data_IF_593360234396
#
_entry.id   IF_593360234396
#
_cell.length_a   1.000
_cell.length_b   1.000
_cell.length_c   1.000
_cell.angle_alpha   90.00
_cell.angle_beta   90.00
_cell.angle_gamma   90.00
#
_symmetry.space_group_name_H-M   'P 1'
#
loop_
_entity.id
_entity.type
_entity.pdbx_description
1 polymer ?
#
# COMPACT_ATOMS: atom_id res chain seq x y z
N UNK A 1 39.19 -53.89 36.72
CA UNK A 1 38.38 -53.42 35.70
C UNK A 1 38.38 -52.22 34.99
N UNK A 2 38.34 -52.14 34.00
CA UNK A 2 38.54 -50.99 33.00
C UNK A 2 37.53 -51.14 32.42
N UNK A 3 36.27 -49.95 32.54
CA UNK A 3 35.36 -49.71 31.39
C UNK A 3 36.05 -49.36 30.06
N UNK A 4 36.14 -49.70 28.72
CA UNK A 4 36.28 -49.26 27.61
C UNK A 4 35.54 -48.20 27.15
N UNK A 5 35.56 -46.99 27.14
CA UNK A 5 34.68 -45.55 26.86
C UNK A 5 34.00 -45.91 25.35
N UNK A 6 32.70 -45.73 25.14
CA UNK A 6 32.22 -45.85 23.99
C UNK A 6 32.74 -44.91 23.12
N UNK A 7 32.25 -45.50 21.84
CA UNK A 7 32.66 -44.66 20.20
C UNK A 7 31.57 -43.63 20.17
N UNK A 8 31.59 -42.75 20.16
CA UNK A 8 30.75 -41.73 19.66
C UNK A 8 30.96 -41.48 18.35
N UNK A 9 29.85 -42.36 17.20
CA UNK A 9 30.17 -41.50 16.23
C UNK A 9 29.64 -40.30 15.78
N UNK A 10 30.33 -39.15 15.72
CA UNK A 10 29.99 -38.03 15.35
C UNK A 10 29.34 -37.80 13.71
N UNK A 11 27.90 -37.95 14.15
CA UNK A 11 27.15 -37.87 12.81
C UNK A 11 27.85 -36.39 12.76
N UNK A 12 28.46 -36.28 11.42
CA UNK A 12 29.17 -35.06 10.68
C UNK A 12 27.61 -34.54 9.66
N UNK A 13 26.26 -33.73 10.11
CA UNK A 13 25.39 -33.45 9.64
C UNK A 13 25.72 -32.42 8.84
N UNK A 14 26.37 -32.64 7.31
CA UNK A 14 26.13 -31.70 6.57
C UNK A 14 24.50 -31.08 6.06
N UNK A 15 24.53 -29.83 6.50
CA UNK A 15 23.69 -29.16 5.98
C UNK A 15 23.67 -28.68 4.45
N UNK A 16 23.27 -29.27 3.42
CA UNK A 16 22.93 -28.70 2.12
C UNK A 16 22.03 -27.50 1.80
N UNK A 17 22.54 -26.41 1.62
CA UNK A 17 22.09 -25.03 1.43
C UNK A 17 21.70 -24.93 -0.91
N UNK A 18 20.25 -24.53 -0.85
CA UNK A 18 20.31 -24.62 -2.26
C UNK A 18 19.96 -22.64 -2.75
N UNK A 19 20.60 -22.51 -3.09
CA UNK A 19 20.65 -21.00 -3.47
C UNK A 19 20.28 -21.02 -4.73
N UNK A 20 18.88 -19.99 -5.45
CA UNK A 20 18.53 -19.84 -6.75
C UNK A 20 19.33 -19.50 -7.78
N UNK A 21 19.66 -18.69 -7.52
CA UNK A 21 21.48 -18.17 -8.21
C UNK A 21 22.56 -17.45 -7.49
N UNK A 22 23.48 -17.46 -7.85
CA UNK A 22 24.66 -16.75 -7.07
C UNK A 22 24.12 -15.44 -6.93
N UNK A 23 25.22 -15.04 -5.57
CA UNK A 23 25.20 -13.55 -4.98
C UNK A 23 25.82 -12.96 -5.76
N UNK A 24 25.82 -11.05 -6.08
CA UNK A 24 26.27 -10.79 -6.74
C UNK A 24 26.47 -9.36 -6.95
N UNK A 25 27.21 -8.56 -6.87
CA UNK A 25 28.26 -7.04 -6.80
C UNK A 25 27.46 -6.57 -8.64
N UNK A 26 26.24 -5.93 -8.62
CA UNK A 26 26.05 -5.20 -9.60
C UNK A 26 26.52 -3.53 -9.73
N UNK A 27 26.78 -2.81 -10.30
CA UNK A 27 26.71 -1.27 -10.16
C UNK A 27 25.68 -0.79 -9.49
N UNK A 28 24.45 -1.14 -9.36
CA UNK A 28 23.46 -0.41 -8.05
C UNK A 28 23.31 -1.13 -6.69
N UNK A 29 24.32 -2.17 -6.45
CA UNK A 29 24.67 -2.94 -4.79
C UNK A 29 25.28 -3.91 -5.04
N UNK A 30 25.32 -4.51 -3.92
CA UNK A 30 25.03 -5.78 -3.53
C UNK A 30 23.89 -6.85 -3.78
N UNK A 31 23.72 -7.67 -4.01
CA UNK A 31 22.82 -8.69 -3.96
C UNK A 31 23.05 -9.87 -3.78
N UNK A 32 22.77 -10.19 -2.41
CA UNK A 32 22.74 -11.24 -1.79
C UNK A 32 22.12 -12.29 -2.14
N UNK A 33 22.26 -13.77 -2.15
CA UNK A 33 21.07 -14.59 -2.74
C UNK A 33 20.98 -15.40 -0.98
N UNK A 34 19.58 -15.48 -0.25
CA UNK A 34 19.03 -16.66 0.87
C UNK A 34 19.03 -17.70 0.27
N UNK A 35 18.94 -18.91 0.81
CA UNK A 35 18.66 -20.04 0.86
C UNK A 35 17.21 -20.53 2.32
N UNK A 36 16.38 -20.63 1.54
CA UNK A 36 15.06 -21.26 2.14
C UNK A 36 15.08 -22.75 2.31
N UNK A 37 16.66 -23.38 2.69
CA UNK A 37 16.66 -24.58 3.27
C UNK A 37 17.13 -25.44 1.66
N UNK A 38 17.06 -26.33 1.84
CA UNK A 38 17.90 -27.81 0.37
C UNK A 38 16.97 -27.68 -0.55
N UNK A 39 15.92 -27.19 -0.52
CA UNK A 39 14.36 -27.09 -1.61
C UNK A 39 14.78 -26.27 -2.63
N UNK A 40 14.47 -26.78 -4.07
CA UNK A 40 15.13 -26.12 -5.42
C UNK A 40 14.04 -25.16 -5.12
N UNK A 41 12.71 -24.54 -4.94
CA UNK A 41 12.34 -23.51 -5.20
C UNK A 41 11.46 -22.82 -3.64
N UNK A 42 12.13 -22.02 -2.74
CA UNK A 42 11.82 -21.88 -1.44
C UNK A 42 10.61 -21.14 -2.06
N UNK A 43 9.70 -21.87 -0.86
CA UNK A 43 8.11 -21.28 -1.12
C UNK A 43 8.51 -20.33 0.54
N UNK A 44 7.70 -19.19 0.42
CA UNK A 44 7.54 -18.74 1.81
C UNK A 44 6.08 -19.09 2.37
N UNK A 45 5.06 -19.56 1.62
CA UNK A 45 3.75 -20.00 2.01
C UNK A 45 3.74 -21.45 1.29
N UNK A 46 3.38 -22.53 2.06
CA UNK A 46 2.21 -23.52 1.61
C UNK A 46 1.60 -23.84 2.48
N UNK A 47 -0.06 -23.94 1.44
CA UNK A 47 -1.39 -24.07 3.07
C UNK A 47 -2.30 -23.89 2.02
N UNK A 48 -3.61 -24.95 3.24
CA UNK A 48 -5.31 -24.56 2.97
C UNK A 48 -5.37 -23.49 3.01
N UNK A 49 -6.54 -22.83 2.50
CA UNK A 49 -7.78 -21.60 3.02
C UNK A 49 -8.34 -22.15 3.92
N UNK A 50 -8.11 -21.76 5.21
CA UNK A 50 -9.68 -22.33 5.87
C UNK A 50 -11.02 -21.74 5.52
N UNK A 51 -11.48 -21.19 5.06
CA UNK A 51 -12.53 -20.24 3.66
C UNK A 51 -12.29 -20.52 2.51
N UNK A 52 -12.90 -21.38 2.10
CA UNK A 52 -12.05 -21.62 0.46
C UNK A 52 -12.79 -20.56 -0.42
N UNK A 53 -14.72 -20.20 0.05
CA UNK A 53 -15.33 -20.04 -1.09
C UNK A 53 -15.19 -18.07 -0.86
N UNK A 54 -14.77 -17.74 0.82
CA UNK A 54 -14.73 -16.85 0.95
C UNK A 54 -13.14 -16.25 0.14
N UNK A 55 -12.27 -17.19 0.20
CA UNK A 55 -10.90 -16.58 -0.38
C UNK A 55 -10.54 -16.67 -1.68
N UNK A 56 -11.48 -17.56 -2.29
CA UNK A 56 -11.50 -17.52 -3.80
C UNK A 56 -12.26 -16.55 -4.32
N UNK A 57 -13.86 -15.72 -3.66
CA UNK A 57 -14.60 -14.46 -3.66
C UNK A 57 -13.08 -13.42 -3.42
N UNK A 58 -12.36 -13.33 -2.38
CA UNK A 58 -11.34 -12.12 -2.02
C UNK A 58 -10.12 -12.42 -3.61
N UNK A 59 -9.46 -13.12 -3.74
CA UNK A 59 -8.70 -13.11 -4.87
C UNK A 59 -9.79 -12.79 -6.04
N UNK A 60 -10.56 -13.22 -6.99
CA UNK A 60 -11.44 -12.11 -7.74
C UNK A 60 -11.70 -11.20 -7.70
N UNK A 61 -11.51 -10.61 -6.36
CA UNK A 61 -12.14 -9.13 -6.30
C UNK A 61 -10.79 -8.10 -6.36
N UNK A 62 -10.18 -8.80 -5.81
CA UNK A 62 -8.02 -8.58 -6.13
C UNK A 62 -8.15 -8.15 -7.42
N UNK A 63 -8.02 -9.22 -8.52
CA UNK A 63 -8.06 -9.53 -10.36
C UNK A 63 -8.73 -8.78 -10.50
N UNK A 64 -10.72 -8.50 -9.95
CA UNK A 64 -11.42 -7.96 -11.14
C UNK A 64 -11.04 -6.36 -10.81
N UNK A 65 -10.31 -5.69 -9.64
CA UNK A 65 -9.70 -5.01 -9.32
C UNK A 65 -8.78 -4.18 -10.54
N UNK A 66 -7.73 -5.42 -9.99
CA UNK A 66 -6.47 -5.07 -11.49
C UNK A 66 -6.80 -4.93 -12.62
N UNK A 67 -7.85 -5.68 -13.32
CA UNK A 67 -8.36 -5.67 -14.44
C UNK A 67 -9.61 -4.09 -14.85
N UNK A 68 -10.09 -3.72 -14.08
CA UNK A 68 -10.87 -2.46 -14.18
C UNK A 68 -10.53 -1.31 -14.22
N UNK A 69 -10.86 -0.51 -15.47
CA UNK A 69 -10.41 1.06 -15.53
C UNK A 69 -12.02 1.58 -15.08
N UNK A 70 -11.88 2.30 -14.31
CA UNK A 70 -12.74 2.68 -13.62
C UNK A 70 -12.99 3.88 -14.44
N UNK A 71 -11.74 5.12 -14.59
CA UNK A 71 -12.09 6.30 -15.73
C UNK A 71 -11.53 5.74 -17.34
N UNK A 72 -12.52 6.17 -17.86
CA UNK A 72 -12.38 6.19 -19.59
C UNK A 72 -12.19 4.12 -19.63
N UNK A 73 -13.09 3.88 -19.31
CA UNK A 73 -12.84 2.57 -19.73
C UNK A 73 -12.09 2.03 -20.93
N UNK A 74 -11.17 0.91 -21.34
CA UNK A 74 -10.75 0.44 -22.31
C UNK A 74 -10.50 -1.13 -22.07
N UNK A 75 -10.21 -1.48 -23.11
CA UNK A 75 -10.06 -3.62 -22.99
C UNK A 75 -8.78 -3.40 -21.71
N UNK A 76 -9.45 -4.09 -20.83
CA UNK A 76 -8.30 -4.62 -20.03
C UNK A 76 -6.54 -5.30 -20.82
N UNK A 77 -6.11 -4.28 -20.31
CA UNK A 77 -4.64 -5.45 -20.32
C UNK A 77 -4.75 -6.25 -19.03
N UNK A 78 -4.03 -7.18 -18.83
CA UNK A 78 -3.72 -8.41 -17.65
C UNK A 78 -3.17 -7.41 -16.54
N UNK A 79 -3.22 -7.27 -15.70
CA UNK A 79 -2.71 -6.19 -14.33
C UNK A 79 -2.30 -7.28 -13.60
N UNK A 80 -1.60 -7.22 -12.68
CA UNK A 80 -1.11 -8.43 -11.97
C UNK A 80 -1.06 -8.57 -10.60
N UNK A 81 -2.00 -8.63 -9.68
CA UNK A 81 -1.51 -8.81 -8.38
C UNK A 81 -0.67 -9.58 -7.46
N UNK A 82 -0.27 -7.84 -6.57
CA UNK A 82 0.83 -8.30 -6.29
C UNK A 82 0.69 -9.48 -4.94
N UNK A 83 1.33 -10.23 -4.49
CA UNK A 83 1.50 -11.06 -3.24
C UNK A 83 2.49 -11.35 -2.31
N UNK A 84 2.43 -10.79 -0.87
CA UNK A 84 2.90 -10.73 -0.21
C UNK A 84 2.79 -11.62 1.29
N UNK A 85 4.14 -12.68 1.16
CA UNK A 85 3.76 -13.34 2.66
C UNK A 85 5.07 -12.65 3.71
N UNK A 86 3.98 -12.16 4.81
CA UNK A 86 4.48 -11.86 5.96
C UNK A 86 5.12 -12.67 7.05
N UNK A 87 5.34 -12.41 8.14
CA UNK A 87 5.58 -13.57 9.22
C UNK A 87 3.38 -14.00 9.29
N UNK A 88 3.35 -13.72 9.15
CA UNK A 88 1.67 -14.28 10.27
C UNK A 88 0.99 -14.13 9.04
N UNK A 89 0.72 -13.60 8.11
CA UNK A 89 -0.28 -13.30 7.13
C UNK A 89 -0.12 -13.37 5.61
N UNK A 90 -0.65 -13.51 4.71
CA UNK A 90 -0.62 -13.64 3.22
C UNK A 90 -1.19 -12.48 2.47
N UNK A 91 -1.05 -11.57 2.29
CA UNK A 91 -1.22 -10.02 1.66
C UNK A 91 -1.16 -9.99 -0.20
N UNK A 92 -2.71 -9.88 -0.82
CA UNK A 92 -2.30 -9.83 -2.22
C UNK A 92 -3.54 -8.39 -2.42
N UNK A 93 -2.67 -7.55 -3.19
CA UNK A 93 -2.45 -6.18 -3.32
C UNK A 93 -2.98 -5.92 -4.89
N UNK A 94 -3.76 -4.72 -5.61
CA UNK A 94 -3.66 -4.50 -6.87
C UNK A 94 -4.41 -3.01 -6.89
N UNK A 95 -3.78 -2.54 -8.00
CA UNK A 95 -4.38 -1.07 -8.28
C UNK A 95 -5.47 -1.43 -9.59
N UNK A 96 -6.83 -0.16 -10.00
CA UNK A 96 -6.99 -0.17 -11.07
C UNK A 96 -6.38 -0.09 -12.33
N UNK A 97 -6.77 -0.16 -13.45
CA UNK A 97 -6.08 0.60 -14.72
C UNK A 97 -5.98 1.63 -14.49
N UNK A 98 -6.84 2.65 -13.80
CA UNK A 98 -6.62 3.56 -13.88
C UNK A 98 -5.76 4.29 -12.70
N UNK A 99 -5.21 3.77 -11.46
CA UNK A 99 -4.47 3.79 -10.14
C UNK A 99 -6.22 4.68 -9.31
N UNK A 100 -7.28 4.59 -9.94
CA UNK A 100 -7.68 5.24 -9.02
C UNK A 100 -8.17 4.02 -7.57
N UNK A 101 -8.38 2.86 -7.69
CA UNK A 101 -9.02 2.28 -6.97
C UNK A 101 -7.49 1.08 -6.70
N UNK A 102 -7.56 1.22 -4.98
CA UNK A 102 -6.68 0.24 -4.38
C UNK A 102 -7.29 -0.85 -3.63
N UNK A 103 -7.07 -2.23 -4.48
CA UNK A 103 -7.56 -3.61 -3.57
C UNK A 103 -6.64 -4.02 -2.73
N UNK A 104 -6.63 -4.54 -1.33
CA UNK A 104 -6.19 -5.47 -0.85
C UNK A 104 -6.75 -6.36 0.09
N UNK A 105 -6.46 -7.94 -0.02
CA UNK A 105 -6.74 -8.53 0.54
C UNK A 105 -5.56 -8.94 1.51
N UNK A 106 -6.25 -9.41 2.97
CA UNK A 106 -5.34 -9.93 3.67
C UNK A 106 -5.81 -11.62 4.63
N UNK A 107 -5.42 -12.34 4.46
CA UNK A 107 -5.33 -13.85 4.54
C UNK A 107 -4.78 -13.91 6.44
N UNK A 108 -5.91 -13.60 6.96
CA UNK A 108 -4.92 -13.51 8.83
C UNK A 108 -5.10 -15.16 9.40
N UNK A 109 -3.83 -15.14 10.91
CA UNK A 109 -3.30 -16.33 11.21
C UNK A 109 -4.90 -17.18 10.93
N UNK A 110 -6.07 -16.82 11.12
CA UNK A 110 -7.32 -17.60 11.42
C UNK A 110 -7.64 -18.08 9.76
N UNK A 111 -7.06 -17.66 8.79
CA UNK A 111 -7.34 -17.56 7.41
C UNK A 111 -6.39 -18.71 6.62
N UNK A 112 -5.83 -19.19 7.36
CA UNK A 112 -4.80 -20.32 6.81
C UNK A 112 -4.50 -21.58 7.78
N UNK A 113 -4.40 -22.68 7.04
CA UNK A 113 -3.67 -23.83 7.65
C UNK A 113 -2.42 -24.14 6.90
N UNK A 114 -1.39 -23.86 7.54
CA UNK A 114 -0.07 -24.28 6.90
C UNK A 114 1.32 -23.50 7.71
N UNK A 115 1.87 -23.73 6.94
CA UNK A 115 3.33 -22.82 7.80
C UNK A 115 3.84 -21.86 6.73
N UNK A 116 3.84 -20.65 7.37
CA UNK A 116 4.70 -19.52 6.61
C UNK A 116 6.17 -20.11 7.15
N UNK A 117 6.69 -20.91 5.73
CA UNK A 117 8.34 -21.19 5.96
C UNK A 117 9.32 -19.69 5.67
N UNK A 118 9.08 -18.97 5.10
CA UNK A 118 9.51 -17.80 5.04
C UNK A 118 8.86 -17.01 4.35
N UNK A 119 9.39 -15.84 4.18
CA UNK A 119 8.86 -14.43 3.62
C UNK A 119 9.23 -13.53 2.15
N UNK A 120 8.31 -12.97 1.80
CA UNK A 120 8.76 -12.36 0.36
C UNK A 120 7.39 -11.58 -0.12
N UNK A 121 7.80 -11.10 -1.45
CA UNK A 121 6.40 -10.80 -2.74
C UNK A 121 7.07 -11.18 -3.74
N UNK A 122 5.97 -11.54 -4.63
CA UNK A 122 6.10 -11.96 -6.04
C UNK A 122 5.06 -11.13 -6.38
N UNK A 123 4.73 -11.26 -7.93
CA UNK A 123 3.44 -10.72 -8.33
C UNK A 123 2.82 -11.04 -9.94
N UNK A 124 2.34 -11.44 -9.92
CA UNK A 124 1.59 -12.76 -10.63
C UNK A 124 -0.05 -12.43 -11.42
N UNK A 125 0.03 -12.59 -12.63
CA UNK A 125 -1.40 -12.55 -13.47
C UNK A 125 -2.38 -13.01 -12.93
N UNK A 126 -3.18 -13.05 -12.72
CA UNK A 126 -4.54 -13.93 -12.43
C UNK A 126 -5.38 -14.23 -13.52
N UNK A 127 -4.66 -14.99 -14.47
CA UNK A 127 -5.23 -14.99 -15.91
C UNK A 127 -6.44 -15.64 -15.96
N UNK A 128 -7.22 -16.34 -16.85
CA UNK A 128 -7.86 -16.84 -17.07
C UNK A 128 -8.61 -18.23 -16.30
N UNK A 129 -7.31 -19.09 -16.99
CA UNK A 129 -7.40 -20.43 -16.28
C UNK A 129 -7.95 -20.10 -14.94
N UNK A 130 -6.40 -19.34 -14.01
CA UNK A 130 -6.79 -19.11 -12.75
C UNK A 130 -8.34 -18.50 -12.20
N UNK A 131 -8.78 -17.81 -12.89
CA UNK A 131 -10.07 -16.92 -12.42
C UNK A 131 -11.12 -18.43 -12.25
N UNK A 132 -11.23 -18.95 -13.79
CA UNK A 132 -12.12 -20.11 -13.89
C UNK A 132 -11.88 -21.18 -12.54
N UNK A 133 -10.72 -21.73 -12.27
CA UNK A 133 -10.37 -22.63 -11.26
C UNK A 133 -11.27 -21.71 -9.91
N UNK A 134 -11.12 -20.49 -9.53
CA UNK A 134 -11.13 -19.73 -8.12
C UNK A 134 -13.45 -19.78 -8.49
N UNK A 135 -13.68 -19.42 -9.40
CA UNK A 135 -14.75 -19.30 -9.75
C UNK A 135 -15.61 -20.62 -9.36
N UNK A 136 -14.99 -21.74 -9.36
CA UNK A 136 -15.81 -22.89 -9.17
C UNK A 136 -15.27 -23.33 -7.68
N UNK A 137 -14.56 -22.57 -7.44
CA UNK A 137 -14.77 -23.13 -5.30
C UNK A 137 -15.44 -22.74 -5.00
N UNK A 138 -16.22 -24.07 -4.36
CA UNK A 138 -17.32 -23.67 -3.77
C UNK A 138 -17.82 -24.97 -2.38
N UNK A 139 -18.55 -23.95 -1.78
CA UNK A 139 -18.50 -25.09 -0.46
C UNK A 139 -17.50 -25.36 0.63
N UNK A 140 -16.91 -26.85 0.94
CA UNK A 140 -15.87 -27.01 1.69
C UNK A 140 -14.96 -27.59 0.91
N UNK A 141 -14.84 -27.22 -0.16
CA UNK A 141 -13.66 -27.84 -1.77
C UNK A 141 -12.09 -27.29 -0.61
N UNK A 142 -11.30 -28.16 -0.62
CA UNK A 142 -10.10 -27.69 -0.28
C UNK A 142 -9.46 -26.69 -1.05
N UNK A 143 -8.90 -25.16 -0.99
CA UNK A 143 -8.47 -24.89 -1.38
C UNK A 143 -6.95 -24.29 -0.99
N UNK A 144 -5.83 -24.94 -1.83
CA UNK A 144 -4.90 -25.27 -1.65
C UNK A 144 -3.59 -23.65 -1.96
N UNK A 145 -3.09 -22.93 -1.70
CA UNK A 145 -1.92 -22.03 -2.15
C UNK A 145 -0.81 -22.52 -1.42
N UNK A 146 0.22 -22.10 -2.51
CA UNK A 146 1.66 -22.22 -2.75
C UNK A 146 2.04 -20.80 -3.03
N UNK A 147 3.28 -20.32 -2.22
CA UNK A 147 3.81 -18.69 -3.17
C UNK A 147 5.30 -18.63 -2.61
N UNK A 148 5.89 -18.59 -3.95
CA UNK A 148 7.22 -18.74 -4.20
C UNK A 148 7.77 -17.07 -4.70
N UNK A 149 9.11 -16.69 -4.55
CA UNK A 149 9.55 -15.48 -5.06
C UNK A 149 9.47 -15.76 -6.59
N UNK A 150 8.93 -16.70 -7.49
CA UNK A 150 8.67 -16.71 -8.91
C UNK A 150 7.08 -17.06 -9.42
N UNK A 151 6.63 -17.59 -8.43
CA UNK A 151 5.08 -17.94 -8.96
C UNK A 151 4.59 -18.02 -7.71
N UNK A 152 2.82 -18.42 -8.11
CA UNK A 152 1.99 -18.03 -7.20
C UNK A 152 1.22 -19.79 -8.17
N UNK A 153 0.77 -20.84 -7.04
CA UNK A 153 -0.07 -21.81 -7.04
C UNK A 153 -1.01 -21.59 -6.40
N UNK A 154 -2.41 -22.42 -7.27
CA UNK A 154 -3.66 -22.39 -6.43
C UNK A 154 -3.89 -23.81 -7.42
N UNK A 155 -4.01 -24.50 -6.29
CA UNK A 155 -4.64 -26.17 -5.90
C UNK A 155 -5.91 -26.37 -5.78
N UNK A 156 -7.05 -26.87 -6.00
CA UNK A 156 -8.15 -27.60 -5.81
C UNK A 156 -8.17 -28.99 -5.87
N UNK A 157 -9.59 -29.98 -5.92
CA UNK A 157 -9.36 -30.73 -6.32
C UNK A 157 -9.42 -31.76 -7.60
N UNK A 158 -9.68 -31.17 -8.40
CA UNK A 158 -10.09 -30.94 -9.92
C UNK A 158 -8.64 -30.08 -10.90
N UNK A 159 -7.87 -29.44 -10.04
CA UNK A 159 -6.98 -28.59 -11.32
C UNK A 159 -5.70 -28.67 -10.40
N UNK A 160 -4.83 -27.53 -10.97
CA UNK A 160 -3.46 -27.18 -10.07
C UNK A 160 -3.09 -25.88 -10.80
N UNK A 161 -3.30 -24.81 -11.00
CA UNK A 161 -2.43 -23.48 -11.57
C UNK A 161 -1.73 -23.21 -11.48
N UNK A 162 -0.86 -22.60 -12.10
CA UNK A 162 0.29 -22.04 -11.61
C UNK A 162 0.66 -20.56 -12.46
N UNK A 163 0.60 -19.97 -11.68
CA UNK A 163 0.93 -18.15 -12.13
C UNK A 163 2.56 -17.83 -11.82
N UNK A 164 3.43 -17.32 -12.98
CA UNK A 164 4.74 -17.11 -13.00
C UNK A 164 4.76 -15.70 -12.50
N UNK A 165 5.87 -15.22 -11.87
CA UNK A 165 6.02 -13.73 -11.97
C UNK A 165 6.33 -13.13 -13.07
N UNK A 166 5.30 -11.93 -13.33
CA UNK A 166 5.60 -10.88 -14.41
C UNK A 166 5.68 -9.54 -13.73
N UNK A 167 6.05 -8.76 -15.10
CA UNK A 167 6.64 -7.22 -14.37
C UNK A 167 5.11 -6.43 -14.10
N UNK A 168 5.63 -5.65 -13.02
CA UNK A 168 4.98 -4.73 -12.25
C UNK A 168 4.57 -3.44 -13.40
N UNK A 169 3.26 -2.66 -13.84
CA UNK A 169 3.39 -1.70 -13.86
C UNK A 169 4.14 -0.41 -13.21
N UNK A 170 4.51 0.26 -14.03
CA UNK A 170 5.51 1.56 -13.03
C UNK A 170 4.06 2.91 -12.44
N UNK A 171 3.11 2.98 -12.93
CA UNK A 171 2.38 3.22 -12.44
C UNK A 171 1.47 3.34 -11.23
N UNK A 172 1.32 1.75 -10.85
CA UNK A 172 1.05 1.16 -9.95
C UNK A 172 1.99 1.03 -8.66
N UNK A 173 3.37 1.55 -9.01
CA UNK A 173 4.48 1.59 -8.02
C UNK A 173 4.25 2.68 -7.34
N UNK A 174 4.23 3.80 -8.17
CA UNK A 174 3.93 5.30 -7.63
C UNK A 174 1.95 5.18 -6.84
N UNK A 175 1.47 4.51 -7.47
CA UNK A 175 0.12 4.27 -6.38
C UNK A 175 0.06 3.95 -5.13
N UNK A 176 1.09 2.84 -5.48
CA UNK A 176 1.60 2.36 -3.50
C UNK A 176 2.68 3.13 -2.96
N UNK A 177 3.36 3.83 -3.39
CA UNK A 177 3.81 5.03 -2.82
C UNK A 177 3.13 6.28 -2.14
N UNK A 178 1.90 6.63 -2.94
CA UNK A 178 0.94 7.45 -2.48
C UNK A 178 -0.35 7.19 -1.75
N UNK A 179 -0.51 6.28 -1.84
CA UNK A 179 -1.91 5.16 -1.08
C UNK A 179 -1.19 4.84 0.51
N UNK A 180 -0.17 4.61 0.33
CA UNK A 180 0.53 4.41 2.14
C UNK A 180 0.22 5.47 2.60
N UNK A 181 1.00 6.70 2.26
CA UNK A 181 1.23 8.26 2.80
C UNK A 181 -0.47 8.88 3.24
N UNK A 182 -1.33 8.92 2.25
CA UNK A 182 -2.68 8.72 2.57
C UNK A 182 -3.31 7.99 3.77
N UNK A 183 -3.05 6.84 3.82
CA UNK A 183 -4.14 5.88 4.35
C UNK A 183 -3.58 5.87 5.91
N UNK A 184 -2.33 6.20 6.40
CA UNK A 184 -1.43 6.79 7.15
C UNK A 184 -2.44 7.65 8.24
N UNK A 185 -3.06 8.74 7.67
CA UNK A 185 -3.76 9.87 8.28
C UNK A 185 -5.38 9.51 8.10
N UNK A 186 -5.98 8.04 7.82
CA UNK A 186 -6.77 7.70 8.38
C UNK A 186 -7.25 7.21 9.74
N UNK A 187 -8.72 7.30 9.64
CA UNK A 187 -9.21 6.95 11.61
C UNK A 187 -10.68 5.76 11.18
N UNK A 188 -11.09 5.27 11.74
CA UNK A 188 -12.04 4.53 11.84
C UNK A 188 -13.01 5.44 11.92
N UNK A 189 -14.45 5.55 10.94
CA UNK A 189 -15.03 6.24 10.96
C UNK A 189 -16.44 5.73 11.25
N UNK A 190 -16.95 4.11 10.84
CA UNK A 190 -17.79 3.66 11.23
C UNK A 190 -17.35 2.21 11.05
N UNK A 191 -18.51 1.14 12.05
CA UNK A 191 -18.33 -0.11 11.45
C UNK A 191 -19.98 -0.86 11.77
N UNK A 192 -20.07 -1.45 10.37
CA UNK A 192 -21.83 -1.49 9.80
C UNK A 192 -21.33 -3.14 9.97
N UNK A 193 -22.71 -3.91 10.29
CA UNK A 193 -22.99 -5.47 10.40
C UNK A 193 -23.24 -5.57 9.05
N UNK A 194 -22.98 -7.47 9.14
CA UNK A 194 -22.99 -7.64 7.73
C UNK A 194 -24.13 -7.86 6.82
N UNK A 195 -25.62 -7.78 7.71
CA UNK A 195 -26.76 -7.09 6.84
C UNK A 195 -27.03 -6.11 6.69
N UNK A 196 -26.30 -5.41 7.27
CA UNK A 196 -26.83 -3.44 6.86
C UNK A 196 -25.77 -3.00 5.90
N UNK A 197 -24.54 -3.63 5.69
CA UNK A 197 -23.65 -3.37 5.12
C UNK A 197 -23.48 -4.06 3.68
N UNK A 198 -24.69 -5.38 3.79
CA UNK A 198 -24.85 -5.36 2.33
C UNK A 198 -26.39 -4.97 1.70
N UNK A 199 -27.07 -4.45 2.80
CA UNK A 199 -28.22 -3.55 2.12
C UNK A 199 -27.57 -2.40 1.56
N UNK A 200 -26.76 -1.35 2.21
CA UNK A 200 -26.19 -0.65 2.25
C UNK A 200 -25.00 -0.37 0.45
N UNK A 201 -24.68 -1.52 0.34
CA UNK A 201 -23.66 -1.96 -0.35
C UNK A 201 -24.78 -2.34 -1.98
N UNK A 202 -25.74 -3.20 -1.64
CA UNK A 202 -26.73 -3.17 -3.28
C UNK A 202 -27.57 -1.88 -3.29
N UNK A 203 -28.01 -0.70 -2.26
CA UNK A 203 -28.43 0.25 -3.27
C UNK A 203 -27.75 1.16 -3.15
N UNK A 204 -26.36 1.17 -3.43
CA UNK A 204 -25.06 2.40 -3.98
C UNK A 204 -25.24 2.25 -5.65
N UNK A 205 -25.51 3.64 -6.12
CA UNK A 205 -25.42 3.98 -7.43
C UNK A 205 -24.66 3.22 -8.27
N UNK A 206 -25.13 2.66 -9.34
CA UNK A 206 -24.28 1.85 -10.50
C UNK A 206 -23.15 2.21 -10.69
N UNK A 207 -22.26 1.25 -11.40
CA UNK A 207 -20.89 1.09 -12.13
C UNK A 207 -20.74 2.82 -12.89
N UNK A 208 -21.71 3.11 -13.70
CA UNK A 208 -21.26 4.50 -14.57
C UNK A 208 -21.54 5.65 -13.58
N UNK A 209 -21.59 5.39 -12.31
CA UNK A 209 -21.53 6.82 -11.62
C UNK A 209 -20.35 7.24 -11.24
N UNK A 210 -20.38 8.99 -11.45
CA UNK A 210 -19.20 9.84 -10.74
C UNK A 210 -19.49 10.83 -10.08
N UNK A 211 -20.38 10.58 -9.26
CA UNK A 211 -21.02 11.51 -8.44
C UNK A 211 -19.97 11.34 -6.72
N UNK A 212 -19.61 12.12 -6.26
CA UNK A 212 -19.00 12.33 -5.31
C UNK A 212 -20.04 12.44 -4.18
N UNK A 213 -20.32 11.67 -3.49
CA UNK A 213 -20.79 11.53 -1.99
C UNK A 213 -20.06 11.25 -0.71
N UNK A 214 -21.06 11.27 -0.14
CA UNK A 214 -20.57 11.05 1.69
C UNK A 214 -21.21 10.05 2.42
N UNK A 215 -20.67 9.23 3.03
CA UNK A 215 -21.69 8.06 3.98
C UNK A 215 -21.13 8.88 4.98
N UNK A 216 -22.46 9.08 5.68
CA UNK A 216 -22.36 9.34 7.37
C UNK A 216 -23.03 8.50 7.69
N UNK A 217 -22.18 7.99 9.32
CA UNK A 217 -22.78 6.91 10.47
C UNK A 217 -24.30 7.20 10.72
N UNK A 218 -25.52 6.65 10.20
CA UNK A 218 -26.59 6.71 11.04
C UNK A 218 -27.13 5.28 11.58
N UNK A 219 -27.19 5.44 12.85
CA UNK A 219 -27.20 4.05 14.01
C UNK A 219 -26.33 3.19 13.26
N UNK A 220 -26.94 2.07 12.90
CA UNK A 220 -26.06 0.87 12.52
C UNK A 220 -25.87 0.20 11.31
N UNK A 221 -26.42 1.81 10.16
CA UNK A 221 -25.89 1.90 8.75
C UNK A 221 -24.95 3.45 8.39
N UNK A 222 -25.02 3.38 7.17
CA UNK A 222 -24.74 4.79 6.57
C UNK A 222 -25.71 5.47 5.66
N UNK A 223 -25.55 6.33 5.61
CA UNK A 223 -26.70 7.23 4.90
C UNK A 223 -26.15 8.45 3.82
N UNK A 224 -26.50 8.00 2.78
CA UNK A 224 -25.47 8.93 2.00
C UNK A 224 -25.84 10.73 1.67
N UNK A 225 -24.66 11.29 1.27
CA UNK A 225 -25.43 12.73 1.75
C UNK A 225 -24.81 13.48 -0.08
N UNK A 226 -24.67 14.43 -0.43
CA UNK A 226 -24.15 15.31 -1.34
C UNK A 226 -22.92 16.45 -0.86
N UNK A 227 -22.63 16.46 0.84
CA UNK A 227 -22.04 17.23 1.03
C UNK A 227 -21.38 16.53 2.46
N UNK A 228 -20.12 16.91 2.30
CA UNK A 228 -19.37 16.77 3.59
C UNK A 228 -19.71 17.12 4.79
N UNK A 229 -19.85 16.40 6.35
CA UNK A 229 -20.21 16.66 7.56
C UNK A 229 -19.14 16.13 8.06
N UNK A 230 -18.76 16.45 9.26
CA UNK A 230 -17.90 15.95 10.51
C UNK A 230 -18.36 14.52 10.54
N UNK A 231 -17.84 13.81 10.62
CA UNK A 231 -17.33 12.40 10.55
C UNK A 231 -18.12 11.32 9.26
N UNK A 232 -18.62 11.98 8.23
CA UNK A 232 -18.66 11.63 6.98
C UNK A 232 -17.15 10.76 6.14
N UNK A 233 -17.75 9.76 5.38
CA UNK A 233 -16.36 9.05 4.43
C UNK A 233 -16.56 9.26 3.05
N UNK A 234 -15.96 9.95 2.66
CA UNK A 234 -15.45 10.18 1.42
C UNK A 234 -16.26 8.91 0.17
N UNK A 235 -17.14 8.77 -0.62
CA UNK A 235 -17.87 8.11 -1.63
C UNK A 235 -17.69 8.54 -3.02
N UNK A 236 -16.36 8.84 -3.45
CA UNK A 236 -15.87 9.40 -4.83
C UNK A 236 -16.10 8.07 -5.90
N UNK A 237 -17.60 7.75 -6.40
CA UNK A 237 -18.24 6.76 -7.40
C UNK A 237 -18.29 5.45 -7.02
N UNK A 238 -19.57 5.72 -6.39
CA UNK A 238 -20.18 4.04 -5.57
C UNK A 238 -20.17 3.55 -6.36
N UNK A 239 -20.03 3.31 -7.45
CA UNK A 239 -19.84 2.01 -8.45
C UNK A 239 -18.46 1.08 -8.27
N UNK A 240 -17.44 2.12 -8.28
CA UNK A 240 -16.10 1.39 -7.50
C UNK A 240 -16.09 0.43 -6.21
N UNK A 241 -17.05 0.28 -5.68
CA UNK A 241 -16.71 -0.59 -4.64
C UNK A 241 -17.57 -2.05 -4.77
N UNK A 242 -17.83 -2.42 -6.12
CA UNK A 242 -18.37 -3.37 -6.84
C UNK A 242 -17.87 -4.58 -6.44
N UNK A 243 -16.26 -4.29 -6.30
CA UNK A 243 -15.57 -5.75 -6.31
C UNK A 243 -15.42 -6.11 -4.66
N UNK A 244 -16.19 -5.52 -3.89
CA UNK A 244 -16.44 -6.24 -2.57
C UNK A 244 -18.23 -6.91 -2.29
N UNK A 245 -18.76 -7.28 -3.31
CA UNK A 245 -20.17 -7.52 -3.48
C UNK A 245 -20.07 -9.06 -3.48
N UNK A 246 -18.95 -9.86 -3.93
CA UNK A 246 -18.25 -10.77 -3.98
C UNK A 246 -18.69 -11.47 -2.66
N UNK A 247 -17.81 -10.97 -1.54
CA UNK A 247 -18.15 -11.75 -0.37
C UNK A 247 -18.69 -11.26 0.91
N UNK A 248 -20.05 -10.44 0.41
CA UNK A 248 -21.10 -10.01 1.12
C UNK A 248 -21.70 -11.27 2.04
N UNK A 249 -21.74 -12.43 1.38
CA UNK A 249 -22.53 -13.21 2.36
C UNK A 249 -21.49 -14.28 2.96
N UNK A 250 -20.17 -13.80 3.18
CA UNK A 250 -19.08 -14.28 3.93
C UNK A 250 -18.65 -13.13 4.85
N UNK A 251 -19.36 -12.05 5.02
CA UNK A 251 -18.45 -10.61 6.28
C UNK A 251 -19.28 -10.85 6.83
N UNK A 252 -19.03 -10.44 8.06
CA UNK A 252 -19.21 -10.10 9.76
C UNK A 252 -19.56 -8.65 9.57
N UNK A 253 -18.26 -8.19 8.99
CA UNK A 253 -18.55 -6.58 9.52
C UNK A 253 -17.92 -5.56 8.12
N UNK A 254 -18.71 -4.56 8.02
CA UNK A 254 -17.96 -3.58 6.92
C UNK A 254 -17.12 -2.19 7.94
N UNK A 255 -15.84 -1.99 7.60
CA UNK A 255 -15.19 -0.97 8.09
C UNK A 255 -14.85 0.18 7.31
N UNK A 256 -15.37 1.30 7.37
CA UNK A 256 -14.85 2.49 6.61
C UNK A 256 -13.90 3.08 7.26
N UNK A 257 -12.68 4.09 6.60
CA UNK A 257 -11.45 4.64 6.86
C UNK A 257 -11.95 6.15 6.66
N UNK A 258 -11.46 6.91 7.21
CA UNK A 258 -11.46 8.53 6.13
C UNK A 258 -10.42 10.08 7.43
N UNK A 259 -10.16 10.46 6.60
CA UNK A 259 -9.08 11.83 7.27
C UNK A 259 -10.36 12.52 7.97
N UNK A 260 -10.51 13.14 8.86
CA UNK A 260 -10.99 13.94 9.42
C UNK A 260 -11.73 15.24 8.59
N UNK A 261 -12.99 15.32 8.22
CA UNK A 261 -13.46 16.34 7.09
C UNK A 261 -14.58 17.15 7.89
N UNK A 262 -14.90 18.13 7.29
CA UNK A 262 -15.35 19.18 7.74
C UNK A 262 -16.26 19.82 6.96
N UNK A 263 -17.52 20.84 6.78
CA UNK A 263 -18.06 21.61 6.05
C UNK A 263 -17.04 22.03 5.08
N UNK A 264 -17.28 21.84 3.72
CA UNK A 264 -16.80 22.45 2.71
C UNK A 264 -15.63 21.69 2.45
N UNK A 265 -14.99 20.66 3.19
CA UNK A 265 -13.85 20.06 2.61
C UNK A 265 -14.03 19.28 1.03
N UNK A 266 -12.78 19.41 0.48
CA UNK A 266 -12.94 18.60 -0.96
C UNK A 266 -13.18 17.07 -0.33
N UNK A 267 -13.28 16.35 -1.90
CA UNK A 267 -13.03 15.60 -2.26
C UNK A 267 -11.67 14.64 -1.57
N UNK A 268 -11.91 13.36 -0.73
CA UNK A 268 -10.91 12.97 -0.24
C UNK A 268 -11.04 11.44 -0.48
N UNK A 269 -9.84 10.99 -0.03
CA UNK A 269 -9.43 9.60 -0.30
C UNK A 269 -10.41 8.62 0.97
N UNK A 270 -10.57 7.29 0.42
CA UNK A 270 -11.67 6.88 1.74
C UNK A 270 -11.11 4.98 1.77
N UNK A 271 -11.02 4.41 2.93
CA UNK A 271 -11.14 2.73 2.19
C UNK A 271 -12.49 1.93 3.29
N UNK A 272 -12.81 1.24 2.75
CA UNK A 272 -13.53 0.71 2.88
C UNK A 272 -13.47 -0.84 2.85
N UNK A 273 -13.80 -2.02 4.15
CA UNK A 273 -13.01 -3.07 4.23
C UNK A 273 -14.12 -4.43 4.85
N UNK A 274 -14.11 -4.86 4.07
CA UNK A 274 -15.35 -6.14 4.59
C UNK A 274 -14.24 -7.62 5.29
N UNK A 275 -14.75 -7.23 6.71
CA UNK A 275 -14.17 -8.47 7.67
C UNK A 275 -15.23 -9.46 7.48
N UNK A 276 -14.85 -10.59 7.24
CA UNK A 276 -15.11 -12.64 7.64
C UNK A 276 -14.87 -12.82 8.54
N UNK A 277 -13.41 -12.82 9.75
CA UNK A 277 -13.25 -13.30 10.52
C UNK A 277 -11.23 -14.04 10.34
N UNK A 278 -11.74 -14.86 9.38
CA UNK A 278 -10.43 -15.03 8.10
C UNK A 278 -9.55 -14.54 7.18
N UNK A 279 -10.43 -13.22 7.02
CA UNK A 279 -10.15 -12.69 5.18
C UNK A 279 -10.81 -11.04 5.61
N UNK A 280 -9.57 -10.18 5.59
CA UNK A 280 -9.77 -8.78 5.29
C UNK A 280 -9.44 -8.22 3.85
N UNK A 281 -10.89 -7.74 2.92
CA UNK A 281 -10.79 -7.19 1.57
C UNK A 281 -11.27 -5.62 1.87
N UNK A 282 -9.82 -4.85 1.72
CA UNK A 282 -10.33 -3.55 1.35
C UNK A 282 -10.08 -2.92 -0.25
N UNK A 283 -10.93 -1.95 -0.24
CA UNK A 283 -11.16 -1.17 -1.46
C UNK A 283 -10.97 0.03 -0.82
N UNK A 284 -9.32 0.85 -1.25
CA UNK A 284 -9.30 2.45 -1.22
C UNK A 284 -9.33 3.19 -2.02
N UNK A 285 -10.30 4.29 -2.26
CA UNK A 285 -10.91 5.17 -3.28
C UNK A 285 -10.03 6.40 -3.15
N UNK A 286 -9.47 6.49 -4.59
CA UNK A 286 -9.09 8.27 -4.57
C UNK A 286 -10.12 9.18 -4.68
N UNK A 287 -9.52 10.45 -3.93
CA UNK A 287 -10.60 11.53 -4.25
C UNK A 287 -11.40 11.85 -5.41
N UNK A 288 -11.21 11.34 -6.46
CA UNK A 288 -12.63 11.62 -7.42
C UNK A 288 -12.22 10.61 -8.63
N UNK A 289 -13.00 10.10 -8.82
CA UNK A 289 -13.44 8.79 -10.46
C UNK A 289 -11.83 9.16 -11.28
N UNK A 290 -12.10 10.39 -11.84
CA UNK A 290 -11.01 10.71 -12.70
C UNK A 290 -9.47 10.79 -12.39
N UNK A 291 -9.09 10.09 -11.12
CA UNK A 291 -8.09 10.77 -10.68
C UNK A 291 -7.49 9.66 -9.92
N UNK A 292 -5.91 9.39 -10.27
CA UNK A 292 -5.65 7.96 -9.48
C UNK A 292 -4.86 8.62 -8.46
N UNK A 293 -4.25 7.28 -7.77
CA UNK A 293 -3.05 7.81 -6.37
C UNK A 293 -1.79 8.39 -7.41
N UNK A 294 -1.39 7.51 -8.52
CA UNK A 294 -0.29 7.54 -9.00
C UNK A 294 0.28 8.97 -9.33
N UNK A 295 -0.68 10.22 -8.74
CA UNK A 295 -0.11 11.74 -8.97
C UNK A 295 -0.60 12.93 -8.33
N UNK A 296 -0.85 11.92 -6.71
CA UNK A 296 -1.58 12.55 -5.72
C UNK A 296 -0.23 13.88 -5.34
N UNK A 297 0.94 13.21 -4.74
CA UNK A 297 2.02 14.09 -4.31
C UNK A 297 2.15 13.99 -3.22
N UNK A 298 0.91 12.95 -2.17
CA UNK A 298 0.84 13.16 -0.76
C UNK A 298 2.55 12.82 -0.46
N UNK A 299 3.67 11.97 -0.97
CA UNK A 299 4.54 11.54 0.03
C UNK A 299 5.15 12.82 -0.52
N UNK A 300 5.58 14.11 -1.53
CA UNK A 300 6.85 14.84 -1.81
C UNK A 300 7.02 15.53 -0.71
N UNK A 301 6.57 15.43 0.15
CA UNK A 301 6.62 16.21 1.72
C UNK A 301 7.82 15.90 2.49
N UNK A 302 7.25 14.61 2.48
CA UNK A 302 8.14 13.73 3.56
C UNK A 302 9.70 13.28 2.79
N UNK A 303 9.71 13.44 1.47
CA UNK A 303 10.61 12.92 0.49
C UNK A 303 12.12 14.34 0.36
N UNK A 304 11.16 15.59 0.89
CA UNK A 304 12.02 16.75 0.60
C UNK A 304 12.35 16.52 1.97
N UNK A 305 12.78 16.48 2.73
CA UNK A 305 13.68 16.02 4.09
C UNK A 305 15.18 16.00 3.22
N UNK A 306 15.76 16.62 4.24
CA UNK A 306 17.74 16.63 4.03
C UNK A 306 17.76 15.26 4.19
N UNK A 307 17.86 14.98 5.74
CA UNK A 307 18.16 13.96 6.01
C UNK A 307 17.15 12.77 5.91
N UNK A 308 16.18 12.69 4.85
CA UNK A 308 15.06 12.03 5.01
C UNK A 308 15.71 10.15 4.25
N UNK A 309 16.88 10.08 3.46
CA UNK A 309 17.29 9.51 2.87
C UNK A 309 18.38 8.77 4.07
N UNK A 310 19.34 8.96 4.58
CA UNK A 310 20.01 8.29 5.37
C UNK A 310 18.91 7.88 6.46
N UNK A 311 17.88 8.39 7.66
CA UNK A 311 17.30 7.77 8.01
C UNK A 311 16.77 6.75 7.43
N UNK A 312 16.33 6.95 6.06
CA UNK A 312 15.66 5.39 5.37
C UNK A 312 16.35 4.10 5.63
N UNK A 313 17.58 4.57 5.03
CA UNK A 313 18.81 3.21 5.15
C UNK A 313 18.69 2.99 6.26
N UNK A 314 19.10 3.31 7.81
CA UNK A 314 18.73 3.04 9.29
C UNK A 314 17.92 2.28 8.99
N UNK A 315 15.94 3.21 9.40
CA UNK A 315 14.93 2.60 9.80
C UNK A 315 14.81 0.85 8.46
N UNK A 316 15.40 1.32 7.30
CA UNK A 316 15.22 0.08 6.56
C UNK A 316 16.15 -1.03 6.45
N UNK A 317 17.23 -0.78 7.46
CA UNK A 317 18.07 -1.66 7.97
C UNK A 317 17.60 -2.95 9.30
N UNK A 318 16.17 -2.07 10.06
CA UNK A 318 15.33 -2.82 11.26
C UNK A 318 14.65 -3.46 10.84
N UNK A 319 13.76 -3.60 9.20
CA UNK A 319 12.67 -4.27 8.35
C UNK A 319 12.92 -5.77 8.55
N UNK A 320 12.31 -6.20 9.65
CA UNK A 320 12.37 -7.94 9.94
C UNK A 320 11.29 -8.65 9.38
N UNK A 321 10.30 -8.01 7.98
CA UNK A 321 9.06 -9.02 7.76
C UNK A 321 8.11 -9.21 8.64
N UNK A 322 8.06 -8.07 9.88
CA UNK A 322 7.12 -8.31 11.21
C UNK A 322 5.58 -8.05 9.40
N UNK A 323 4.30 -7.91 10.52
CA UNK A 323 3.05 -7.52 9.96
C UNK A 323 2.66 -6.47 10.31
N UNK A 324 3.16 -5.59 11.06
CA UNK A 324 3.09 -4.23 11.35
C UNK A 324 4.71 -4.39 12.11
N UNK A 325 4.91 -2.98 11.57
CA UNK A 325 5.82 -2.26 12.21
C UNK A 325 5.15 -1.11 13.63
N UNK A 326 6.18 -1.49 14.23
CA UNK A 326 5.95 -0.75 15.93
C UNK A 326 6.81 0.63 15.77
N UNK A 327 6.65 1.72 15.70
CA UNK A 327 6.72 3.35 15.07
C UNK A 327 8.00 3.54 16.87
N UNK A 328 7.21 3.19 17.78
CA UNK A 328 8.18 3.70 19.09
C UNK A 328 9.57 2.61 18.81
N UNK A 329 9.13 1.50 18.74
CA UNK A 329 10.50 0.54 18.65
C UNK A 329 11.57 0.82 17.64
N UNK A 330 11.41 1.43 16.75
CA UNK A 330 12.01 1.58 15.01
C UNK A 330 12.79 2.98 15.89
N UNK A 331 11.83 3.80 16.50
CA UNK A 331 12.40 5.63 17.57
C UNK A 331 13.63 5.11 18.46
N UNK A 332 13.42 4.74 19.21
CA UNK A 332 14.16 3.47 20.26
C UNK A 332 15.48 2.80 19.41
N UNK A 333 15.41 2.10 18.55
CA UNK A 333 15.93 1.25 17.76
C UNK A 333 17.19 2.32 17.08
N UNK A 334 16.91 3.05 16.13
CA UNK A 334 17.23 4.10 15.84
C UNK A 334 18.11 5.17 16.03
N UNK A 335 17.41 5.42 17.44
CA UNK A 335 17.64 6.60 17.96
C UNK A 335 17.24 8.07 17.19
N UNK A 336 16.11 7.83 16.47
CA UNK A 336 15.55 8.90 15.77
C UNK A 336 14.09 9.12 16.47
N UNK A 337 13.52 10.89 16.55
CA UNK A 337 11.74 10.82 17.02
C UNK A 337 11.19 10.48 15.70
N UNK A 338 9.91 10.01 16.22
CA UNK A 338 9.16 9.19 15.71
C UNK A 338 8.88 9.97 14.04
N UNK A 339 8.58 11.00 14.52
CA UNK A 339 8.35 11.82 12.74
C UNK A 339 9.25 11.88 12.16
N UNK A 340 10.33 11.39 12.12
CA UNK A 340 11.61 11.25 11.53
C UNK A 340 11.51 9.81 10.73
N UNK A 341 11.05 8.59 12.06
CA UNK A 341 10.69 7.13 11.12
C UNK A 341 10.01 7.26 10.91
N UNK A 342 8.79 7.79 10.89
CA UNK A 342 7.43 8.10 9.73
C UNK A 342 7.74 8.88 8.49
N UNK A 343 8.94 9.80 8.44
CA UNK A 343 9.09 10.40 6.86
C UNK A 343 9.80 9.11 6.27
N UNK A 344 10.95 8.71 7.43
CA UNK A 344 11.72 7.34 6.58
C UNK A 344 11.07 6.35 6.10
N UNK A 345 10.23 6.06 6.95
CA UNK A 345 8.67 4.70 6.11
C UNK A 345 8.19 5.44 4.97
N UNK A 346 7.54 6.52 4.98
CA UNK A 346 7.35 7.62 3.58
C UNK A 346 7.67 6.84 2.51
N UNK A 347 9.92 7.70 2.73
CA UNK A 347 10.62 7.25 2.21
C UNK A 347 10.39 6.06 1.40
N UNK A 348 11.00 5.04 2.34
CA UNK A 348 11.48 3.72 1.78
C UNK A 348 9.70 2.94 1.18
N UNK A 349 8.57 3.49 1.53
CA UNK A 349 7.15 3.23 0.80
C UNK A 349 7.28 3.87 -0.61
N UNK A 350 8.50 4.68 -0.56
CA UNK A 350 7.89 4.93 -2.49
C UNK A 350 9.21 3.98 -3.11
N UNK A 351 10.55 4.12 -2.04
CA UNK A 351 11.07 2.46 -2.79
C UNK A 351 10.24 0.88 -2.74
N UNK A 352 9.05 0.94 -2.30
CA UNK A 352 8.29 0.27 -2.47
C UNK A 352 8.61 -1.31 -1.00
N UNK A 353 9.83 -0.68 0.14
CA UNK A 353 9.77 -1.40 0.87
C UNK A 353 8.70 -1.31 2.30
N UNK A 354 7.19 -0.64 2.14
CA UNK A 354 6.40 -0.75 3.26
C UNK A 354 4.92 -0.42 2.29
N UNK A 355 4.24 -1.12 2.98
CA UNK A 355 2.78 -0.44 3.04
C UNK A 355 2.36 0.36 4.32
N UNK A 356 1.09 0.37 4.16
CA UNK A 356 0.32 0.24 5.27
C UNK A 356 -1.05 0.29 5.50
N UNK A 357 -1.45 -0.17 7.07
CA UNK A 357 -2.86 -1.62 7.02
C UNK A 357 -3.38 -0.08 7.66
N UNK A 358 -4.55 0.13 7.30
CA UNK A 358 -5.65 0.85 8.20
C UNK A 358 -6.45 -0.02 9.55
N UNK A 359 -6.17 -1.05 9.18
CA UNK A 359 -7.53 -2.06 10.13
C UNK A 359 -6.46 -2.05 11.55
N UNK A 360 -4.90 -2.64 11.26
CA UNK A 360 -3.81 -2.24 12.50
C UNK A 360 -3.45 -0.71 12.92
N UNK A 361 -3.28 0.11 12.11
CA UNK A 361 -2.88 1.39 12.23
C UNK A 361 -1.44 1.37 12.09
N UNK A 362 -0.98 0.53 11.36
CA UNK A 362 0.86 0.15 11.21
C UNK A 362 0.96 0.26 10.34
N UNK A 363 2.64 0.49 9.82
CA UNK A 363 3.13 0.14 8.71
C UNK A 363 3.48 -1.50 8.62
N UNK A 364 3.80 -1.94 7.26
CA UNK A 364 4.04 -3.08 7.11
C UNK A 364 5.43 -3.20 5.93
N UNK A 365 5.93 -4.42 6.62
CA UNK A 365 7.17 -4.70 5.45
C UNK A 365 6.58 -5.37 4.08
N UNK A 366 6.96 -4.77 3.24
CA UNK A 366 7.03 -5.46 1.49
C UNK A 366 8.10 -5.78 0.95
N UNK A 367 8.21 -6.54 -0.31
CA UNK A 367 9.19 -5.47 -1.21
C UNK A 367 8.83 -5.42 -2.57
N UNK A 368 8.71 -4.33 -3.14
CA UNK A 368 8.06 -4.50 -4.19
C UNK A 368 9.78 -4.48 -5.43
N UNK A 369 9.28 -4.91 -6.91
CA UNK A 369 10.33 -4.82 -7.81
C UNK A 369 10.42 -3.00 -8.43
N UNK A 370 11.63 -2.60 -7.66
CA UNK A 370 11.77 -1.16 -7.51
C UNK A 370 13.40 -1.04 -8.06
N UNK A 371 13.90 0.13 -9.30
CA UNK A 371 14.99 0.43 -9.56
C UNK A 371 15.57 1.35 -8.88
N UNK A 372 17.09 1.47 -8.30
CA UNK A 372 17.34 2.37 -7.70
C UNK A 372 17.22 3.76 -8.30
N UNK A 373 17.34 4.92 -7.69
CA UNK A 373 17.02 6.31 -7.86
C UNK A 373 15.61 6.96 -9.07
N UNK A 374 14.65 5.79 -9.09
CA UNK A 374 13.44 5.69 -9.53
C UNK A 374 12.99 6.93 -8.57
N UNK A 375 12.74 7.33 -7.27
CA UNK A 375 11.74 8.21 -6.43
C UNK A 375 12.14 9.81 -7.23
N UNK A 376 13.25 9.81 -7.19
CA UNK A 376 13.69 11.46 -8.22
C UNK A 376 12.84 11.16 -9.65
N UNK A 377 13.28 10.31 -10.47
CA UNK A 377 12.71 10.24 -11.86
C UNK A 377 11.41 10.60 -12.18
N UNK A 378 10.85 10.09 -10.62
CA UNK A 378 9.54 10.17 -11.13
C UNK A 378 8.58 11.31 -10.69
N UNK A 379 9.46 11.80 -9.28
CA UNK A 379 8.86 13.22 -9.17
C UNK A 379 9.75 14.62 -9.39
N UNK A 380 9.22 15.21 -10.82
CA UNK A 380 9.76 16.23 -11.20
C UNK A 380 9.56 17.68 -10.65
N UNK A 381 8.46 17.65 -9.52
CA UNK A 381 8.30 18.30 -8.65
C UNK A 381 9.57 19.01 -7.52
N UNK A 382 9.75 17.62 -7.07
CA UNK A 382 10.89 17.01 -6.04
C UNK A 382 12.20 17.85 -6.94
N UNK A 383 12.77 17.07 -8.24
CA UNK A 383 13.19 17.26 -8.69
C UNK A 383 14.11 18.81 -9.17
N UNK A 384 12.68 19.45 -9.36
CA UNK A 384 12.45 21.23 -9.50
C UNK A 384 12.72 21.85 -8.32
N UNK A 385 12.34 21.31 -6.89
CA UNK A 385 12.38 22.27 -6.12
C UNK A 385 13.84 22.25 -5.23
N UNK A 386 14.48 20.69 -5.67
CA UNK A 386 15.69 20.85 -5.18
C UNK A 386 16.96 21.88 -5.94
N UNK A 387 16.50 21.60 -7.00
CA UNK A 387 17.67 22.53 -7.96
C UNK A 387 17.10 24.37 -7.56
N UNK A 388 15.61 24.51 -7.19
CA UNK A 388 15.72 25.97 -6.84
C UNK A 388 16.14 26.10 -5.19
N UNK A 389 16.43 25.25 -4.51
CA UNK A 389 16.95 25.43 -3.22
C UNK A 389 18.85 25.16 -3.67
N UNK A 390 19.45 24.88 -4.68
CA UNK A 390 20.68 24.87 -4.59
C UNK A 390 21.15 25.84 -5.35
N UNK A 391 20.45 26.34 -6.51
CA UNK A 391 20.76 27.71 -6.79
C UNK A 391 20.25 28.92 -5.40
N UNK A 392 19.99 29.14 -4.36
CA UNK A 392 19.87 29.85 -3.44
C UNK A 392 18.57 30.45 -3.73
N UNK A 393 17.72 30.74 -4.57
CA UNK A 393 16.46 30.98 -4.87
C UNK A 393 15.05 31.43 -3.96
N UNK A 394 15.41 30.72 -2.78
CA UNK A 394 14.35 30.94 -1.63
C UNK A 394 14.76 32.26 -0.94
N UNK A 395 14.01 33.08 -0.82
CA UNK A 395 14.47 34.30 0.04
C UNK A 395 13.26 34.59 1.00
N UNK A 396 13.52 34.86 2.22
CA UNK A 396 11.90 35.12 3.81
C UNK A 396 11.99 36.55 3.96
N UNK A 397 10.90 36.76 3.59
CA UNK A 397 10.66 38.32 4.06
C UNK A 397 9.35 38.11 4.41
N UNK A 398 9.05 39.01 6.00
CA UNK A 398 7.29 39.27 6.11
C UNK A 398 6.64 38.39 6.15
N UNK A 399 7.19 37.16 6.95
CA UNK A 399 5.99 36.07 7.34
C UNK A 399 5.76 35.19 5.77
N UNK A 400 6.42 35.54 4.36
CA UNK A 400 6.28 34.96 3.66
C UNK A 400 8.09 34.17 3.17
N UNK A 401 7.57 33.76 1.82
CA UNK A 401 8.99 33.52 1.12
C UNK A 401 8.37 34.22 -0.42
N UNK A 402 10.03 34.73 -1.18
CA UNK A 402 9.79 34.71 -2.32
C UNK A 402 10.60 33.52 -2.81
N UNK A 403 9.96 33.00 -4.02
CA UNK A 403 11.21 31.91 -4.85
C UNK A 403 11.01 32.60 -6.22
N UNK A 404 12.31 32.76 -7.07
CA UNK A 404 12.59 32.89 -7.91
C UNK A 404 13.03 31.58 -8.99
N UNK A 405 11.92 31.32 -10.13
CA UNK A 405 12.33 30.38 -11.27
C UNK A 405 12.29 30.81 -12.09
N UNK A 406 13.32 31.35 -12.68
CA UNK A 406 13.77 31.57 -14.09
C UNK A 406 13.52 33.47 -13.50
N UNK A 407 12.29 33.86 -14.75
CA UNK A 407 12.30 35.19 -14.80
C UNK A 407 11.32 35.49 -13.70
N UNK A 408 10.17 35.08 -13.60
CA UNK A 408 8.93 34.63 -12.53
C UNK A 408 9.47 34.48 -10.78
N UNK A 409 8.64 35.52 -9.80
CA UNK A 409 8.79 35.25 -8.57
C UNK A 409 7.44 34.76 -8.54
N UNK A 410 7.74 33.73 -7.75
CA UNK A 410 6.75 33.31 -6.92
C UNK A 410 5.99 33.74 -5.35
N UNK A 411 4.89 34.21 -4.99
CA UNK A 411 5.13 34.05 -2.96
C UNK A 411 4.47 32.80 -2.61
N UNK A 412 5.19 32.18 -1.84
CA UNK A 412 4.76 30.86 -1.04
C UNK A 412 4.55 31.61 0.77
N UNK A 413 3.44 31.08 1.26
CA UNK A 413 3.26 31.23 2.66
C UNK A 413 2.83 29.78 3.22
N UNK A 414 3.46 29.58 4.50
CA UNK A 414 3.20 28.78 5.29
C UNK A 414 2.07 29.24 5.83
N UNK A 415 1.21 28.13 6.03
CA UNK A 415 0.11 27.92 7.06
C UNK A 415 0.12 27.52 8.30
N UNK A 416 -0.39 27.46 9.74
CA UNK A 416 -0.55 27.33 10.88
C UNK A 416 -0.66 25.84 10.80
N UNK A 417 -1.56 25.33 10.10
CA UNK A 417 -1.39 23.86 10.03
C UNK A 417 -0.37 22.94 9.81
N UNK A 418 0.98 24.04 9.43
CA UNK A 418 1.81 23.33 8.22
C UNK A 418 1.92 23.21 7.12
N UNK A 419 0.14 23.29 5.92
CA UNK A 419 0.02 23.43 4.51
C UNK A 419 0.88 25.04 4.16
N UNK A 420 0.97 24.41 2.76
CA UNK A 420 1.71 25.72 2.11
C UNK A 420 0.63 26.51 1.00
N UNK A 421 0.20 27.86 0.48
CA UNK A 421 -0.17 28.36 -0.13
C UNK A 421 1.10 29.10 -1.00
N UNK A 422 0.76 28.93 -2.93
CA UNK A 422 1.60 29.60 -3.35
C UNK A 422 0.93 30.35 -4.70
N UNK A 423 1.41 32.09 -5.15
CA UNK A 423 1.21 31.87 -6.38
C UNK A 423 1.23 31.43 -7.57
N UNK A 424 1.69 30.45 -7.96
CA UNK A 424 1.58 29.53 -8.85
C UNK A 424 1.25 29.02 -9.57
N UNK A 425 0.72 28.58 -10.65
CA UNK A 425 -0.37 27.93 -11.69
C UNK A 425 -0.85 26.94 -11.23
N UNK A 426 0.07 25.75 -10.32
CA UNK A 426 -0.25 24.54 -10.00
C UNK A 426 -1.27 25.06 -8.53
N UNK A 427 -0.84 25.77 -7.78
CA UNK A 427 -1.67 26.28 -6.39
C UNK A 427 -2.44 26.56 -6.46
N UNK A 428 -2.65 27.51 -8.26
CA UNK A 428 -4.32 28.49 -8.68
C UNK A 428 -5.29 26.65 -9.04
N UNK A 429 -4.68 26.39 -9.42
CA UNK A 429 -5.90 25.20 -10.27
C UNK A 429 -5.92 24.14 -8.94
N UNK A 430 -5.28 23.47 -8.03
CA UNK A 430 -5.25 22.78 -7.11
C UNK A 430 -5.56 22.89 -5.66
N UNK A 431 -4.41 23.95 -5.32
CA UNK A 431 -5.57 24.47 -3.62
C UNK A 431 -4.45 23.70 -2.84
N UNK A 432 -3.72 22.86 -3.08
CA UNK A 432 -2.91 22.07 -2.05
C UNK A 432 -3.34 20.18 -2.06
N UNK A 433 -4.58 20.44 -2.83
CA UNK A 433 -5.55 18.79 -3.20
C UNK A 433 -4.76 18.01 -4.34
N UNK A 434 -3.56 17.94 -4.28
CA UNK A 434 -2.66 17.16 -5.56
C UNK A 434 -1.05 17.79 -4.80
N UNK A 435 -1.13 17.38 -3.74
CA UNK A 435 0.20 18.27 -2.82
C UNK A 435 1.39 19.10 -3.40
N UNK A 436 2.06 19.49 -3.11
CA UNK A 436 3.12 21.02 -3.01
C UNK A 436 3.74 21.40 -4.11
N UNK A 437 3.19 21.82 -4.44
CA UNK A 437 3.65 22.96 -5.89
C UNK A 437 5.70 22.92 -5.64
N UNK A 438 6.70 22.31 -6.42
CA UNK A 438 7.62 23.01 -6.52
C UNK A 438 8.62 24.61 -5.61
N UNK A 439 7.31 25.02 -5.72
CA UNK A 439 8.10 26.21 -5.16
C UNK A 439 7.64 25.94 -3.20
N UNK A 440 6.56 25.85 -3.29
CA UNK A 440 5.96 24.92 -1.99
C UNK A 440 7.32 24.48 -1.33
N UNK A 441 7.45 23.10 -1.80
CA UNK A 441 8.58 22.24 -1.42
C UNK A 441 9.54 23.02 -1.29
N UNK A 442 10.49 23.99 -2.05
CA UNK A 442 11.70 24.57 -2.02
C UNK A 442 11.84 25.28 -0.77
N UNK A 443 10.45 26.08 -0.75
CA UNK A 443 10.64 26.76 1.00
C UNK A 443 10.68 25.71 1.84
N UNK A 444 10.12 24.68 1.76
CA UNK A 444 9.85 23.28 3.42
C UNK A 444 10.99 23.03 3.07
N UNK A 445 12.04 22.80 3.05
CA UNK A 445 13.34 22.57 2.61
C UNK A 445 14.16 23.36 2.72
N UNK A 446 14.36 24.81 2.33
CA UNK A 446 14.71 25.92 2.85
C UNK A 446 14.71 26.07 4.35
N UNK A 447 13.68 26.27 5.17
CA UNK A 447 13.56 26.24 6.94
C UNK A 447 13.53 24.73 6.87
N UNK A 448 15.08 24.81 7.73
CA UNK A 448 15.30 23.69 8.55
C UNK A 448 14.37 23.93 9.90
N UNK A 449 14.01 23.37 10.75
CA UNK A 449 13.85 23.76 12.03
C UNK A 449 14.36 24.39 12.69
N UNK A 450 13.43 25.63 13.07
CA UNK A 450 13.94 26.97 14.06
C UNK A 450 14.13 26.02 15.55
N UNK A 451 15.42 25.71 15.99
CA UNK A 451 15.54 25.41 17.51
C UNK A 451 14.74 25.90 18.08
N UNK A 452 14.11 25.16 18.89
CA UNK A 452 12.67 25.74 19.88
C UNK A 452 13.21 26.05 21.23
N UNK A 453 12.61 27.42 21.61
CA UNK A 453 13.45 28.35 22.72
C UNK A 453 13.48 27.65 23.81
N UNK A 454 14.68 27.28 24.26
CA UNK A 454 15.10 27.07 25.59
C UNK A 454 14.35 26.91 26.80
#
# INVERSE_FOLDING_TARGET
MSVGRPTVCAVNAVQTYRYLQPSALRPAGLDLQTCGGPAANPRFFSGFLTTPAAAAAGLLAVAEVARTRYHQPVSPASLDPVVTGSRDRLRFESFSGCCGVYARMDVVPAGFDGDIVGHGTTNVDVNPPLREALARVGGIEPLHVAVGPDDLTVSTLDDAVVEKKVPLPGRWLRGFAEVHVLTAAFEPRAEIPAAEAAAFLRRLPGANDRSVLWAVPAGRTLRLTSRPTPGAVCLAGAGRLAALRGLLRHARTLRVYGPPVRAGSPAVASTWELDTGALRLSLTLSPEPYRGFSGEGAALLALAGDEVIDDAELVGALLSWDPTIDVAAFADAAGLPDDRVRAALAQLGTAGRVGYDVADGGYFHRVMPYDAGRAERDNPRLVGARALVERGAVEWADGHATVRSGEEVYRVRRLPDGAYTCSCRWWGRHQGQRGPCKHALAVSMATAPAEGPA
#
